data_IF_550700173058
#
_entry.id   IF_550700173058
#
_cell.length_a   1.000
_cell.length_b   1.000
_cell.length_c   1.000
_cell.angle_alpha   90.00
_cell.angle_beta   90.00
_cell.angle_gamma   90.00
#
_symmetry.space_group_name_H-M   'P 1'
#
loop_
_entity.id
_entity.type
_entity.pdbx_description
1 polymer ?
#
# COMPACT_ATOMS: atom_id res chain seq x y z
N UNK A 1 35.49 15.37 21.93
CA UNK A 1 34.80 13.91 22.39
C UNK A 1 33.21 14.98 21.87
N UNK A 2 32.87 14.43 20.60
CA UNK A 2 31.39 15.05 19.64
C UNK A 2 30.77 14.22 19.45
N UNK A 3 29.56 14.31 20.47
CA UNK A 3 28.33 13.61 20.33
C UNK A 3 28.06 13.72 18.80
N UNK A 4 27.47 12.89 18.30
CA UNK A 4 26.46 12.87 17.00
C UNK A 4 25.58 12.50 17.18
N UNK A 5 24.29 12.94 18.24
CA UNK A 5 22.95 12.24 18.11
C UNK A 5 22.49 12.58 17.09
N UNK A 6 22.49 11.59 16.22
CA UNK A 6 21.20 11.69 14.97
C UNK A 6 20.51 12.53 14.75
N UNK A 7 19.81 13.60 14.28
CA UNK A 7 18.54 13.95 14.03
C UNK A 7 18.26 12.89 13.11
N UNK A 8 16.90 12.75 14.11
CA UNK A 8 15.77 12.18 13.20
C UNK A 8 14.64 12.09 13.97
N UNK A 9 14.18 13.28 14.56
CA UNK A 9 13.30 14.10 15.15
C UNK A 9 12.12 13.91 13.72
N UNK A 10 11.07 13.10 13.88
CA UNK A 10 9.78 13.59 12.90
C UNK A 10 9.48 13.25 11.68
N UNK A 11 9.80 12.26 11.01
CA UNK A 11 9.32 11.78 9.83
C UNK A 11 7.91 11.20 10.47
N UNK A 12 6.98 12.21 9.99
CA UNK A 12 5.81 11.51 10.38
C UNK A 12 5.31 9.98 9.39
N UNK A 13 5.20 8.93 9.94
CA UNK A 13 4.87 7.89 9.06
C UNK A 13 3.82 7.89 8.26
N UNK A 14 3.87 8.09 7.14
CA UNK A 14 2.65 8.17 6.10
C UNK A 14 1.80 7.13 5.55
N UNK A 15 0.89 7.90 6.36
CA UNK A 15 -0.62 6.98 6.41
C UNK A 15 -0.90 6.83 4.86
N UNK A 16 -1.47 5.66 4.38
CA UNK A 16 -2.22 4.91 3.55
C UNK A 16 -3.51 4.92 3.71
N UNK A 17 -4.25 5.08 2.66
CA UNK A 17 -5.90 4.97 2.27
C UNK A 17 -6.06 4.34 1.03
N UNK A 18 -7.18 4.30 0.35
CA UNK A 18 -7.42 3.39 -0.88
C UNK A 18 -7.95 5.32 -1.22
N UNK A 19 -7.66 5.84 -2.15
CA UNK A 19 -7.63 7.20 -2.68
C UNK A 19 -9.35 7.59 -2.72
N UNK A 20 -10.07 8.66 -2.03
CA UNK A 20 -11.38 8.85 -2.21
C UNK A 20 -11.83 9.08 -3.77
N UNK A 21 -12.95 8.06 -4.05
CA UNK A 21 -13.47 8.23 -4.96
C UNK A 21 -13.49 6.91 -5.83
N UNK A 22 -12.62 6.55 -5.71
CA UNK A 22 -12.51 4.88 -6.23
C UNK A 22 -12.77 3.95 -5.86
N UNK A 23 -13.54 3.32 -6.89
CA UNK A 23 -14.82 2.21 -6.29
C UNK A 23 -14.24 0.66 -6.97
N UNK A 24 -12.88 -0.33 -5.57
CA UNK A 24 -12.39 -1.15 -6.27
C UNK A 24 -12.47 -2.48 -6.16
N UNK A 25 -12.88 -3.45 -6.72
CA UNK A 25 -13.02 -4.76 -6.89
C UNK A 25 -12.03 -5.93 -7.28
N UNK A 26 -11.65 -6.60 -6.58
CA UNK A 26 -10.88 -7.49 -6.83
C UNK A 26 -11.36 -8.91 -7.94
N UNK A 27 -10.37 -9.44 -8.28
CA UNK A 27 -10.68 -10.62 -8.74
C UNK A 27 -10.80 -11.76 -7.69
N UNK A 28 -11.70 -13.04 -8.28
CA UNK A 28 -11.54 -13.99 -7.59
C UNK A 28 -10.25 -14.51 -6.97
N UNK A 29 -10.17 -14.84 -5.71
CA UNK A 29 -8.65 -15.69 -5.08
C UNK A 29 -9.00 -17.25 -6.04
N UNK A 30 -7.89 -17.11 -6.98
CA UNK A 30 -7.86 -18.72 -7.46
C UNK A 30 -6.69 -19.70 -7.41
N UNK A 31 -5.15 -19.13 -6.31
CA UNK A 31 -4.12 -19.52 -5.80
C UNK A 31 -3.38 -18.54 -4.69
N UNK A 32 -2.93 -18.81 -3.87
CA UNK A 32 -2.18 -18.31 -2.84
C UNK A 32 -0.98 -16.77 -3.82
N UNK A 33 -0.38 -17.51 -4.39
CA UNK A 33 1.05 -17.16 -5.24
C UNK A 33 0.69 -16.61 -6.15
N UNK A 34 -0.43 -16.21 -6.90
CA UNK A 34 -1.02 -16.02 -8.13
C UNK A 34 -1.33 -14.62 -8.30
N UNK A 35 -0.71 -13.93 -9.18
CA UNK A 35 -1.00 -12.21 -9.31
C UNK A 35 -2.38 -12.16 -9.60
N UNK A 36 -3.33 -11.26 -8.89
CA UNK A 36 -4.36 -10.80 -8.90
C UNK A 36 -4.98 -9.86 -10.01
N UNK A 37 -6.62 -9.55 -10.22
CA UNK A 37 -6.61 -8.40 -11.15
C UNK A 37 -7.81 -7.23 -10.18
N UNK A 38 -7.31 -6.37 -10.23
CA UNK A 38 -7.92 -5.03 -9.48
C UNK A 38 -8.39 -4.51 -10.29
N UNK A 39 -9.62 -3.94 -10.06
CA UNK A 39 -10.68 -3.21 -10.89
C UNK A 39 -11.07 -1.81 -10.76
N UNK A 40 -11.00 -0.92 -10.76
CA UNK A 40 -12.07 0.34 -10.42
C UNK A 40 -13.31 0.57 -11.24
N UNK A 41 -14.22 0.48 -10.54
CA UNK A 41 -15.69 0.61 -11.03
C UNK A 41 -15.99 1.84 -11.73
N UNK A 42 -15.28 3.20 -11.11
CA UNK A 42 -15.16 4.20 -11.33
C UNK A 42 -14.79 4.49 -12.85
N UNK A 43 -13.21 4.46 -12.81
CA UNK A 43 -12.69 4.50 -14.18
C UNK A 43 -12.90 3.33 -15.25
N UNK A 44 -13.14 2.45 -15.03
CA UNK A 44 -13.16 1.19 -15.84
C UNK A 44 -11.55 0.77 -16.27
N UNK A 45 -10.51 1.18 -15.52
CA UNK A 45 -9.32 1.06 -15.44
C UNK A 45 -9.32 -0.38 -14.55
N UNK A 46 -8.33 -1.30 -14.83
CA UNK A 46 -8.02 -2.49 -14.42
C UNK A 46 -6.40 -2.92 -14.24
N UNK A 47 -5.98 -3.58 -13.01
CA UNK A 47 -4.22 -3.53 -12.81
C UNK A 47 -4.25 -5.35 -12.37
N UNK A 48 -3.24 -5.49 -12.96
CA UNK A 48 -2.44 -6.46 -12.58
C UNK A 48 -1.67 -6.51 -11.39
N UNK A 49 -1.82 -7.16 -10.16
CA UNK A 49 -1.26 -6.85 -8.76
C UNK A 49 -1.08 -8.31 -8.36
N UNK A 50 0.73 -7.89 -7.85
CA UNK A 50 1.24 -8.74 -7.02
C UNK A 50 0.43 -9.53 -5.50
N UNK A 51 0.30 -10.52 -4.89
CA UNK A 51 -0.03 -10.98 -3.68
C UNK A 51 -0.13 -10.59 -2.57
N UNK A 52 0.86 -9.63 -2.35
CA UNK A 52 1.43 -8.50 -1.04
C UNK A 52 0.06 -6.97 -1.33
N UNK A 53 0.47 -7.10 -2.63
CA UNK A 53 -0.59 -5.75 -2.83
C UNK A 53 -1.84 -6.03 -2.74
N UNK A 54 -2.27 -6.95 -3.28
CA UNK A 54 -3.61 -7.59 -2.75
C UNK A 54 -4.22 -7.30 -1.21
N UNK A 55 -3.46 -8.32 -0.24
CA UNK A 55 -3.60 -8.20 0.67
C UNK A 55 -3.65 -7.18 1.17
N UNK A 56 -2.59 -6.18 1.02
CA UNK A 56 -2.89 -4.38 1.34
C UNK A 56 -4.13 -3.73 0.88
N UNK A 57 -5.03 -3.91 -0.14
CA UNK A 57 -6.23 -3.51 -0.71
C UNK A 57 -7.37 -4.30 0.14
N UNK A 58 -6.98 -5.18 0.10
CA UNK A 58 -8.57 -5.75 1.01
C UNK A 58 -8.00 -5.72 2.52
N UNK A 59 -6.86 -5.38 2.98
CA UNK A 59 -6.80 -4.72 4.49
C UNK A 59 -8.09 -3.25 4.68
N UNK A 60 -7.27 -1.99 3.77
CA UNK A 60 -7.39 -1.16 3.36
C UNK A 60 -8.94 -1.02 3.15
N UNK A 61 -9.58 -1.87 2.00
CA UNK A 61 -10.94 -1.85 1.72
C UNK A 61 -12.03 -2.21 3.07
N UNK A 62 -11.55 -2.92 4.10
CA UNK A 62 -12.20 -3.08 5.32
C UNK A 62 -11.81 -2.18 6.42
N UNK A 63 -10.71 -1.30 6.22
CA UNK A 63 -10.46 0.05 6.87
C UNK A 63 -10.98 1.42 7.18
N UNK A 64 -11.68 1.30 8.55
CA UNK A 64 -12.23 3.21 8.22
C UNK A 64 -11.70 4.20 8.52
N UNK A 65 -9.97 3.70 8.64
CA UNK A 65 -8.91 4.65 8.94
C UNK A 65 -8.17 4.44 7.59
N UNK A 66 -7.04 5.55 7.71
CA UNK A 66 -5.64 5.36 6.78
C UNK A 66 -4.75 4.04 8.03
N UNK A 67 -3.97 3.81 7.36
CA UNK A 67 -3.14 3.05 8.28
C UNK A 67 -1.87 3.53 8.08
N UNK A 68 -0.69 3.00 8.59
CA UNK A 68 0.76 3.60 8.53
C UNK A 68 1.40 3.07 7.67
N UNK A 69 2.28 3.50 6.55
CA UNK A 69 2.73 2.75 5.60
C UNK A 69 3.43 1.33 5.76
N UNK A 70 3.98 1.75 6.90
CA UNK A 70 5.26 0.83 7.66
C UNK A 70 4.89 -0.06 8.05
N UNK A 71 3.42 -0.60 8.52
CA UNK A 71 2.64 -1.40 9.24
C UNK A 71 2.61 -2.45 7.87
N UNK A 72 1.97 -1.67 6.61
CA UNK A 72 1.60 -2.49 5.53
C UNK A 72 3.47 -3.32 4.75
N UNK A 73 4.65 -2.28 5.38
CA UNK A 73 5.29 -2.79 4.52
C UNK A 73 6.06 -4.11 5.94
N UNK A 74 6.12 -3.77 7.50
CA UNK A 74 6.54 -4.35 7.93
C UNK A 74 5.70 -6.15 8.21
N UNK A 75 4.93 -5.87 7.67
CA UNK A 75 3.83 -7.37 7.33
C UNK A 75 4.55 -8.35 6.46
N UNK A 76 5.43 -7.46 5.81
CA UNK A 76 5.93 -8.70 4.46
C UNK A 76 7.61 -9.08 5.23
N UNK A 77 7.89 -10.23 4.84
CA UNK A 77 9.25 -10.74 4.93
C UNK A 77 10.58 -9.84 4.86
N UNK A 78 11.32 -9.91 5.56
CA UNK A 78 12.52 -8.78 5.19
C UNK A 78 13.74 -8.90 4.29
N UNK A 79 13.51 -9.77 3.65
CA UNK A 79 13.77 -10.26 2.18
C UNK A 79 13.51 -9.32 1.11
N UNK A 80 11.88 -9.06 1.04
CA UNK A 80 11.16 -8.42 0.15
C UNK A 80 10.65 -7.19 0.09
N UNK A 81 10.87 -6.15 1.26
CA UNK A 81 10.93 -5.21 1.74
C UNK A 81 11.26 -4.02 1.12
N UNK A 82 12.03 -4.15 0.16
CA UNK A 82 12.51 -3.32 -0.77
C UNK A 82 11.78 -3.20 -1.78
N UNK A 83 10.95 -4.14 -2.24
CA UNK A 83 10.41 -4.32 -3.84
C UNK A 83 8.82 -4.06 -2.90
N UNK A 84 8.29 -4.71 -1.82
CA UNK A 84 7.22 -3.69 -0.77
C UNK A 84 6.96 -2.41 -0.89
N UNK A 85 8.32 -1.60 -0.68
CA UNK A 85 8.37 -0.34 -0.90
C UNK A 85 8.05 0.55 -2.05
N UNK A 86 8.82 -0.49 -3.08
CA UNK A 86 8.43 -0.16 -4.50
C UNK A 86 6.98 -0.52 -4.80
N UNK A 87 6.65 -1.39 -4.57
CA UNK A 87 5.32 -2.01 -5.00
C UNK A 87 4.20 -0.73 -4.49
N UNK A 88 4.22 0.07 -2.90
CA UNK A 88 3.65 0.90 -2.07
C UNK A 88 3.81 2.58 -2.84
N UNK A 89 5.06 2.71 -2.95
CA UNK A 89 4.63 3.74 -4.37
C UNK A 89 4.74 3.55 -5.48
N UNK A 90 4.32 2.59 -6.42
CA UNK A 90 3.65 2.85 -7.14
C UNK A 90 2.04 2.30 -7.15
N UNK A 91 1.32 2.28 -6.10
CA UNK A 91 0.24 2.59 -5.71
C UNK A 91 -0.01 3.70 -5.69
N UNK A 92 0.36 4.03 -4.56
CA UNK A 92 0.22 5.90 -4.82
C UNK A 92 0.49 6.46 -6.00
N UNK A 93 1.53 6.68 -6.74
CA UNK A 93 1.53 6.98 -7.97
C UNK A 93 0.26 6.74 -8.89
N UNK A 94 -0.15 5.85 -8.91
CA UNK A 94 -1.39 5.34 -9.73
C UNK A 94 -2.40 5.99 -8.98
N UNK A 95 -2.81 6.63 -8.10
CA UNK A 95 -4.09 7.47 -7.36
C UNK A 95 -4.64 6.09 -6.86
N UNK A 96 -4.39 4.80 -6.63
CA UNK A 96 -4.81 3.76 -6.16
C UNK A 96 -4.91 3.92 -4.50
N UNK A 97 -3.71 4.37 -4.30
CA UNK A 97 -3.16 4.50 -3.01
C UNK A 97 -3.31 6.35 -2.60
N UNK A 98 -3.72 7.07 -1.53
CA UNK A 98 -3.21 8.33 -1.17
C UNK A 98 -2.48 8.33 -0.11
N UNK A 99 -1.66 8.99 -0.39
CA UNK A 99 -0.80 9.35 1.24
C UNK A 99 -1.53 10.52 2.28
N UNK A 100 -1.90 10.35 3.49
CA UNK A 100 -2.86 10.99 4.28
C UNK A 100 -1.90 11.95 4.93
N UNK A 101 -0.39 12.10 4.69
CA UNK A 101 0.41 13.06 5.48
C UNK A 101 0.06 14.63 5.40
N UNK A 102 -1.23 14.87 5.31
CA UNK A 102 -1.77 16.02 5.43
C UNK A 102 -2.96 16.65 6.59
#
# INVERSE_FOLDING_TARGET
MTDPVLASVGARAACVAIHPGRSLALSPEWQEDEPSILFDRNSGDYWVIAPTARQWIEHLMHSAHAIPAEFLIEAVPPEVRDDAETALKQLIKLDIFRDSSD
#
